data_IF_793705118992
#
_entry.id   IF_793705118992
#
_cell.length_a   1.000
_cell.length_b   1.000
_cell.length_c   1.000
_cell.angle_alpha   90.00
_cell.angle_beta   90.00
_cell.angle_gamma   90.00
#
_symmetry.space_group_name_H-M   'P 1'
#
loop_
_entity.id
_entity.type
_entity.pdbx_description
1 polymer ?
#
# COMPACT_ATOMS: atom_id res chain seq x y z
N UNK A 1 -17.15 -7.01 -22.29
CA UNK A 1 -16.38 -5.58 -22.17
C UNK A 1 -16.10 -4.88 -23.03
N UNK A 2 -16.29 -3.67 -22.91
CA UNK A 2 -16.85 -2.52 -23.43
C UNK A 2 -15.58 -1.55 -24.35
N UNK A 3 -16.63 -1.31 -25.54
CA UNK A 3 -14.79 -0.73 -26.24
C UNK A 3 -14.89 0.61 -26.44
N UNK A 4 -13.99 1.44 -26.10
CA UNK A 4 -13.97 2.61 -26.16
C UNK A 4 -12.84 3.70 -26.71
N UNK A 5 -13.59 4.20 -28.13
CA UNK A 5 -12.76 5.39 -28.80
C UNK A 5 -12.60 6.88 -28.12
N UNK A 6 -11.51 7.09 -27.77
CA UNK A 6 -11.25 8.26 -27.25
C UNK A 6 -10.43 9.22 -28.45
N UNK A 7 -11.45 9.76 -28.66
CA UNK A 7 -10.36 10.36 -30.02
C UNK A 7 -9.91 12.02 -29.45
N UNK A 8 -10.23 12.68 -28.08
CA UNK A 8 -9.62 13.77 -27.41
C UNK A 8 -10.17 14.19 -26.87
N UNK A 9 -9.77 15.22 -25.87
CA UNK A 9 -9.76 15.36 -24.46
C UNK A 9 -11.43 16.83 -24.89
N UNK A 10 -11.75 17.52 -25.96
CA UNK A 10 -12.68 18.15 -26.21
C UNK A 10 -13.67 17.46 -26.99
N UNK A 11 -13.92 16.44 -27.90
CA UNK A 11 -14.81 15.29 -28.66
C UNK A 11 -15.24 14.46 -27.60
N UNK A 12 -16.33 14.26 -27.83
CA UNK A 12 -17.40 12.94 -26.84
C UNK A 12 -16.52 12.05 -27.42
N UNK A 13 -16.45 10.42 -26.40
CA UNK A 13 -16.55 9.29 -26.51
C UNK A 13 -17.35 8.59 -27.57
N UNK A 14 -16.48 7.70 -28.35
CA UNK A 14 -17.43 6.71 -28.76
C UNK A 14 -17.20 5.30 -28.38
N UNK A 15 -18.44 4.92 -28.38
CA UNK A 15 -18.85 3.39 -27.53
C UNK A 15 -19.03 2.86 -28.14
N UNK A 16 -18.62 1.01 -28.66
CA UNK A 16 -19.07 0.41 -29.96
C UNK A 16 -20.34 -0.54 -28.93
N UNK A 17 -21.37 -0.47 -29.68
CA UNK A 17 -22.55 -1.02 -29.59
C UNK A 17 -22.65 -2.73 -30.47
N UNK A 18 -22.17 -3.80 -29.63
CA UNK A 18 -22.08 -5.23 -30.38
C UNK A 18 -23.23 -6.03 -31.54
N UNK A 19 -24.51 -5.60 -30.64
CA UNK A 19 -25.71 -5.78 -31.36
C UNK A 19 -26.38 -4.59 -32.80
N UNK A 20 -25.39 -4.08 -32.43
CA UNK A 20 -25.77 -3.01 -33.25
C UNK A 20 -24.96 -2.73 -34.53
N UNK A 21 -23.27 -3.09 -34.31
CA UNK A 21 -22.13 -3.03 -35.16
C UNK A 21 -21.99 -1.62 -35.16
N UNK A 22 -22.29 -0.65 -34.55
CA UNK A 22 -22.07 0.48 -34.67
C UNK A 22 -21.53 1.26 -33.67
N UNK A 23 -20.83 2.82 -33.81
CA UNK A 23 -20.69 3.60 -32.70
C UNK A 23 -21.70 4.44 -31.99
N UNK A 24 -21.58 4.57 -30.56
CA UNK A 24 -22.74 5.26 -29.77
C UNK A 24 -21.69 6.66 -29.23
N UNK A 25 -22.28 8.10 -29.62
CA UNK A 25 -21.28 9.17 -29.19
C UNK A 25 -21.92 9.31 -27.41
N UNK A 26 -20.84 9.80 -27.00
CA UNK A 26 -21.29 9.55 -25.24
C UNK A 26 -20.62 11.11 -25.00
N UNK A 27 -20.80 12.19 -24.36
CA UNK A 27 -20.16 13.70 -24.32
C UNK A 27 -18.93 13.02 -23.37
N UNK A 28 -18.70 12.26 -22.45
CA UNK A 28 -17.64 12.44 -21.28
C UNK A 28 -17.84 11.15 -20.92
N UNK A 29 -16.89 10.78 -19.65
CA UNK A 29 -16.72 9.78 -18.76
C UNK A 29 -17.61 9.23 -17.70
N UNK A 30 -18.48 10.16 -17.33
CA UNK A 30 -19.28 10.49 -16.24
C UNK A 30 -20.53 9.83 -17.23
N UNK A 31 -20.91 10.16 -18.32
CA UNK A 31 -22.42 9.59 -18.91
C UNK A 31 -21.85 8.31 -19.44
N UNK A 32 -20.32 7.84 -20.05
CA UNK A 32 -20.16 6.38 -20.03
C UNK A 32 -20.34 5.71 -19.49
N UNK A 33 -20.28 5.88 -17.88
CA UNK A 33 -20.33 5.23 -16.71
C UNK A 33 -21.91 5.61 -16.47
N UNK A 34 -22.17 6.22 -16.61
CA UNK A 34 -23.93 5.91 -16.01
C UNK A 34 -24.73 5.21 -17.04
N UNK A 35 -24.44 5.26 -18.13
CA UNK A 35 -25.31 4.07 -19.11
C UNK A 35 -24.47 2.94 -19.14
N UNK A 36 -23.14 2.31 -18.85
CA UNK A 36 -22.77 0.99 -19.33
C UNK A 36 -22.15 0.50 -17.59
N UNK A 37 -21.90 1.81 -17.04
CA UNK A 37 -20.83 1.15 -15.82
C UNK A 37 -22.23 0.65 -14.83
N UNK A 38 -23.36 0.89 -14.76
CA UNK A 38 -24.30 0.81 -13.48
C UNK A 38 -24.82 -1.00 -13.88
N UNK A 39 -24.66 -1.29 -15.26
CA UNK A 39 -24.83 -2.56 -15.15
C UNK A 39 -23.68 -3.55 -15.24
N UNK A 40 -23.20 -3.45 -14.38
CA UNK A 40 -21.95 -4.31 -14.51
C UNK A 40 -20.54 -4.32 -14.98
N UNK A 41 -20.55 -3.88 -16.23
CA UNK A 41 -19.60 -3.71 -16.93
C UNK A 41 -18.62 -2.70 -16.69
N UNK A 42 -17.58 -3.28 -15.66
CA UNK A 42 -16.27 -2.06 -15.29
C UNK A 42 -14.73 -2.52 -16.35
N UNK A 43 -14.91 -3.02 -16.95
CA UNK A 43 -13.68 -2.88 -17.58
C UNK A 43 -14.10 -2.77 -19.24
N UNK A 44 -13.20 -2.05 -19.66
CA UNK A 44 -12.91 -1.33 -20.89
C UNK A 44 -11.93 -1.40 -21.80
N UNK A 45 -11.72 -1.50 -22.90
CA UNK A 45 -10.70 -1.57 -24.11
C UNK A 45 -10.82 0.04 -24.58
N UNK A 46 -9.45 0.85 -24.47
CA UNK A 46 -9.44 2.14 -24.68
C UNK A 46 -8.97 1.75 -26.30
N UNK A 47 -9.66 2.68 -27.11
CA UNK A 47 -8.85 2.71 -28.49
C UNK A 47 -8.27 4.34 -28.81
N UNK A 48 -6.86 4.85 -28.01
CA UNK A 48 -6.51 6.56 -27.96
C UNK A 48 -6.08 6.90 -29.08
N UNK A 49 -5.64 8.17 -29.41
CA UNK A 49 -5.67 8.82 -30.80
C UNK A 49 -3.81 8.61 -31.10
N UNK A 50 -4.11 8.42 -32.05
CA UNK A 50 -2.89 7.68 -32.85
C UNK A 50 -1.29 8.85 -32.79
N UNK A 51 -2.04 9.98 -33.02
CA UNK A 51 -1.55 10.93 -33.22
C UNK A 51 -0.42 11.51 -31.71
N UNK A 52 -0.66 10.61 -30.48
CA UNK A 52 0.20 10.36 -29.00
C UNK A 52 1.28 9.28 -29.58
N UNK A 53 1.32 8.56 -30.47
CA UNK A 53 1.77 7.56 -30.82
C UNK A 53 3.18 7.76 -31.82
N UNK A 54 4.27 7.20 -30.88
CA UNK A 54 5.41 7.77 -32.30
C UNK A 54 5.93 6.64 -32.58
N UNK A 55 6.50 6.64 -33.72
CA UNK A 55 6.64 5.30 -34.40
C UNK A 55 8.46 5.04 -35.09
N UNK A 56 8.86 4.34 -34.94
CA UNK A 56 10.24 4.43 -35.43
C UNK A 56 10.34 3.07 -36.56
N UNK A 57 10.66 3.05 -37.49
CA UNK A 57 11.13 1.67 -38.32
C UNK A 57 12.72 1.78 -38.46
N UNK A 58 13.48 0.48 -38.00
CA UNK A 58 14.18 -0.16 -37.73
C UNK A 58 15.01 -1.53 -38.49
N UNK A 59 16.07 -1.48 -38.85
CA UNK A 59 16.70 -2.70 -39.49
C UNK A 59 16.37 -4.02 -38.83
N UNK A 60 16.46 -3.67 -37.27
CA UNK A 60 17.07 -4.73 -36.45
C UNK A 60 15.91 -6.16 -36.47
N UNK A 61 16.32 -7.26 -36.32
CA UNK A 61 15.75 -7.70 -36.21
C UNK A 61 14.82 -8.41 -35.15
N UNK A 62 13.99 -9.13 -34.64
CA UNK A 62 12.64 -9.21 -33.69
C UNK A 62 13.53 -9.57 -32.18
N UNK A 63 14.77 -10.35 -32.61
CA UNK A 63 15.44 -10.98 -31.68
C UNK A 63 16.38 -10.06 -30.89
N UNK A 64 17.14 -8.91 -31.71
CA UNK A 64 18.05 -7.87 -31.51
C UNK A 64 17.01 -7.22 -30.72
N UNK A 65 15.55 -6.81 -31.53
CA UNK A 65 14.70 -5.82 -30.21
C UNK A 65 14.37 -6.43 -28.77
N UNK A 66 14.48 -7.60 -28.84
CA UNK A 66 14.04 -7.77 -27.52
C UNK A 66 15.31 -8.19 -26.24
N UNK A 67 16.51 -8.37 -27.10
CA UNK A 67 17.59 -8.22 -26.67
C UNK A 67 18.17 -6.75 -25.83
N UNK A 68 17.64 -5.96 -27.09
CA UNK A 68 17.61 -4.29 -26.30
C UNK A 68 16.95 -4.11 -24.93
N UNK A 69 16.12 -4.66 -24.93
CA UNK A 69 15.25 -4.68 -23.16
C UNK A 69 14.86 -3.17 -23.35
N UNK A 70 14.25 -2.95 -22.11
CA UNK A 70 13.07 -1.70 -22.27
C UNK A 70 14.02 -0.40 -23.14
N UNK A 71 14.87 -0.31 -21.86
CA UNK A 71 15.42 1.12 -22.06
C UNK A 71 16.16 1.13 -23.47
N UNK A 72 16.74 0.02 -23.98
CA UNK A 72 17.16 0.39 -25.44
C UNK A 72 16.29 0.69 -26.70
N UNK A 73 15.16 -0.54 -26.46
CA UNK A 73 13.92 0.05 -27.26
C UNK A 73 13.44 1.82 -26.97
N UNK A 74 13.39 2.72 -25.59
CA UNK A 74 13.18 4.11 -25.76
C UNK A 74 14.22 4.79 -26.41
N UNK A 75 16.04 4.47 -26.25
CA UNK A 75 16.61 5.01 -26.67
C UNK A 75 16.29 5.09 -28.16
N UNK A 76 15.15 4.28 -28.75
CA UNK A 76 15.39 4.77 -30.42
C UNK A 76 14.50 6.07 -30.72
N UNK A 77 13.88 6.62 -29.36
CA UNK A 77 13.19 7.74 -30.54
C UNK A 77 14.08 8.62 -29.15
N UNK A 78 15.08 8.90 -29.27
CA UNK A 78 16.01 10.23 -28.77
C UNK A 78 15.57 11.25 -29.50
N UNK A 79 15.85 10.73 -30.85
CA UNK A 79 16.20 12.08 -31.98
C UNK A 79 14.36 13.00 -32.27
N UNK A 80 13.22 11.79 -31.66
CA UNK A 80 12.00 12.07 -31.95
C UNK A 80 11.05 12.44 -31.19
N UNK A 81 11.38 12.45 -30.07
CA UNK A 81 11.12 12.83 -28.41
C UNK A 81 12.15 14.23 -27.78
N UNK A 82 11.71 15.13 -27.54
CA UNK A 82 11.98 16.18 -26.86
C UNK A 82 11.89 15.91 -25.23
N UNK A 83 11.15 15.24 -24.95
CA UNK A 83 11.21 14.77 -23.12
C UNK A 83 12.45 13.46 -23.08
N UNK A 84 12.32 13.21 -22.00
CA UNK A 84 13.00 12.27 -21.02
C UNK A 84 12.51 10.64 -21.57
N UNK A 85 13.23 9.89 -22.79
CA UNK A 85 12.90 8.67 -23.58
C UNK A 85 12.49 7.97 -22.22
N UNK A 86 13.32 8.05 -21.11
CA UNK A 86 12.66 7.01 -19.95
C UNK A 86 11.52 6.62 -19.89
N UNK A 87 10.46 7.78 -20.18
CA UNK A 87 8.93 8.44 -20.07
C UNK A 87 7.80 7.72 -20.73
N UNK A 88 8.65 7.04 -22.03
CA UNK A 88 7.88 5.95 -22.99
C UNK A 88 8.05 4.59 -22.89
N UNK A 89 6.38 4.10 -22.82
CA UNK A 89 6.35 3.01 -23.09
C UNK A 89 6.47 2.57 -24.35
N UNK A 90 7.31 1.15 -24.57
CA UNK A 90 7.29 0.96 -25.90
C UNK A 90 7.20 -0.53 -26.12
N UNK A 91 6.40 -0.78 -27.08
CA UNK A 91 5.94 -2.03 -28.06
C UNK A 91 6.47 -2.42 -29.54
N UNK A 92 6.92 -3.39 -29.63
CA UNK A 92 7.57 -3.68 -31.10
C UNK A 92 6.27 -4.72 -31.85
N UNK A 93 6.67 -4.42 -32.77
CA UNK A 93 5.75 -5.08 -33.66
C UNK A 93 6.44 -5.39 -35.10
N UNK A 94 6.43 -6.88 -35.42
CA UNK A 94 7.01 -7.58 -36.22
C UNK A 94 6.03 -7.43 -37.71
N UNK A 95 6.61 -7.14 -38.70
CA UNK A 95 6.11 -7.63 -40.30
C UNK A 95 7.13 -8.46 -40.81
N UNK A 96 6.82 -9.15 -41.94
CA UNK A 96 7.71 -10.28 -42.83
C UNK A 96 8.56 -9.49 -42.84
N UNK A 97 8.45 -7.50 -43.44
CA UNK A 97 9.83 -7.29 -44.18
C UNK A 97 10.99 -6.19 -43.14
N UNK A 98 9.92 -5.84 -42.08
CA UNK A 98 10.52 -4.64 -41.12
C UNK A 98 9.92 -4.64 -39.63
N UNK A 99 10.48 -4.27 -38.85
CA UNK A 99 10.41 -4.02 -37.40
C UNK A 99 10.13 -2.44 -37.15
N UNK A 100 9.15 -3.06 -36.51
CA UNK A 100 8.34 -1.26 -35.96
C UNK A 100 8.15 -1.51 -34.72
N UNK A 101 8.89 0.05 -34.09
CA UNK A 101 8.51 0.00 -32.89
C UNK A 101 7.97 1.34 -32.41
N UNK A 102 6.64 0.87 -31.41
CA UNK A 102 5.97 2.09 -31.02
C UNK A 102 6.19 2.43 -30.25
N UNK A 103 6.23 3.88 -29.36
CA UNK A 103 6.25 4.03 -28.07
C UNK A 103 5.15 5.26 -27.65
N UNK A 104 4.85 5.13 -26.22
CA UNK A 104 3.21 6.40 -25.97
C UNK A 104 4.28 6.71 -25.07
N UNK A 105 3.49 7.89 -24.25
CA UNK A 105 4.18 9.01 -22.94
C UNK A 105 3.48 7.80 -22.16
N UNK A 106 4.16 7.48 -20.64
CA UNK A 106 3.33 7.14 -19.47
C UNK A 106 2.92 8.49 -19.08
N UNK A 107 3.17 9.42 -19.02
CA UNK A 107 1.95 10.43 -18.76
C UNK A 107 0.90 10.25 -19.34
N UNK A 108 0.64 10.23 -20.32
CA UNK A 108 -0.35 10.29 -21.42
C UNK A 108 -1.05 8.51 -21.08
N UNK A 109 -0.71 7.48 -20.77
CA UNK A 109 -1.14 6.43 -20.28
C UNK A 109 -1.96 6.70 -18.87
N UNK A 110 -1.07 6.95 -17.75
CA UNK A 110 -1.67 7.51 -16.69
C UNK A 110 -2.68 8.23 -16.39
N UNK A 111 -2.90 9.34 -17.55
CA UNK A 111 -3.86 10.32 -17.50
C UNK A 111 -5.09 9.54 -17.87
N UNK A 112 -5.37 8.95 -19.07
CA UNK A 112 -6.75 7.98 -18.90
C UNK A 112 -6.80 7.08 -18.22
N UNK A 113 -6.04 6.28 -17.78
CA UNK A 113 -5.94 5.24 -16.69
C UNK A 113 -6.69 6.14 -15.27
N UNK A 114 -6.34 7.32 -15.25
CA UNK A 114 -7.15 8.11 -13.76
C UNK A 114 -8.47 8.59 -13.95
N UNK A 115 -8.75 9.46 -15.59
CA UNK A 115 -9.73 9.65 -16.10
C UNK A 115 -10.57 8.70 -15.89
N UNK A 116 -10.38 7.50 -16.52
CA UNK A 116 -11.51 6.03 -16.56
C UNK A 116 -11.75 5.77 -15.09
N UNK A 117 -10.47 5.79 -13.74
CA UNK A 117 -10.96 5.21 -12.78
C UNK A 117 -11.54 5.84 -11.94
N UNK A 118 -11.72 7.71 -12.12
CA UNK A 118 -12.15 8.77 -11.63
C UNK A 118 -14.00 8.01 -11.55
N UNK A 119 -14.35 7.63 -12.73
CA UNK A 119 -15.98 7.36 -13.02
C UNK A 119 -16.08 5.79 -12.13
N UNK A 120 -15.06 5.29 -11.89
CA UNK A 120 -15.27 3.87 -11.33
C UNK A 120 -15.11 2.66 -12.55
N UNK A 121 -14.43 3.29 -14.01
CA UNK A 121 -13.90 1.98 -14.95
C UNK A 121 -12.69 1.70 -14.54
N UNK A 122 -12.17 0.68 -15.19
CA UNK A 122 -11.10 -0.16 -15.56
C UNK A 122 -10.85 -0.07 -16.77
N UNK A 123 -9.23 0.39 -17.39
CA UNK A 123 -8.96 0.44 -18.31
C UNK A 123 -8.22 -1.39 -18.38
N UNK A 124 -8.19 -2.58 -19.48
CA UNK A 124 -8.48 -4.05 -19.74
C UNK A 124 -7.45 -3.51 -20.56
N UNK A 125 -7.40 -2.73 -21.34
CA UNK A 125 -6.56 -2.56 -22.91
C UNK A 125 -6.40 -0.82 -23.05
N UNK A 126 -5.17 -1.01 -23.80
CA UNK A 126 -5.07 0.00 -24.55
C UNK A 126 -4.48 0.27 -25.69
N UNK A 127 -5.23 0.61 -26.93
CA UNK A 127 -4.66 0.23 -28.02
C UNK A 127 -4.76 1.66 -29.06
N UNK A 128 -3.76 1.81 -30.48
CA UNK A 128 -4.46 3.14 -30.80
C UNK A 128 -5.37 2.91 -31.55
N UNK A 129 -5.72 3.99 -31.90
CA UNK A 129 -6.76 3.98 -32.62
C UNK A 129 -6.80 4.16 -34.09
N UNK A 130 -5.75 3.83 -35.02
CA UNK A 130 -5.69 3.26 -35.98
C UNK A 130 -6.22 2.05 -36.08
N UNK A 131 -5.91 1.11 -35.01
CA UNK A 131 -6.42 -0.30 -35.25
C UNK A 131 -7.84 -0.62 -35.56
N UNK A 132 -8.82 0.24 -35.54
CA UNK A 132 -10.22 0.64 -35.99
C UNK A 132 -10.52 0.27 -37.30
N UNK A 133 -9.51 0.90 -38.59
CA UNK A 133 -9.55 0.45 -39.48
C UNK A 133 -9.61 -0.49 -40.19
N UNK A 134 -9.92 -1.16 -41.29
CA UNK A 134 -9.84 -2.33 -41.89
C UNK A 134 -8.26 -2.44 -42.25
N UNK A 135 -7.80 -3.85 -42.59
CA UNK A 135 -6.47 -3.68 -43.50
C UNK A 135 -6.82 -3.31 -44.79
N UNK A 136 -6.02 -2.52 -45.75
CA UNK A 136 -6.05 -2.78 -46.74
C UNK A 136 -5.91 -4.36 -47.50
N UNK A 137 -7.12 -4.75 -48.69
CA UNK A 137 -6.71 -5.82 -49.04
C UNK A 137 -5.65 -6.39 -50.14
N UNK A 138 -5.23 -4.76 -50.39
CA UNK A 138 -3.31 -4.80 -51.39
C UNK A 138 -2.56 -4.71 -50.59
N UNK A 139 -1.30 -5.57 -50.33
CA UNK A 139 -0.34 -5.87 -49.34
C UNK A 139 1.09 -5.11 -50.32
N UNK A 140 0.92 -4.58 -51.54
CA UNK A 140 1.91 -3.75 -52.42
C UNK A 140 2.21 -2.47 -51.85
N UNK A 141 1.54 -1.76 -50.87
CA UNK A 141 1.46 -0.44 -50.38
C UNK A 141 0.79 0.80 -51.05
N UNK A 142 0.42 -0.06 -52.30
CA UNK A 142 -0.59 0.65 -53.40
C UNK A 142 -2.04 1.25 -52.69
N UNK A 143 -2.32 0.60 -51.70
CA UNK A 143 -3.92 0.65 -51.02
C UNK A 143 -3.48 1.60 -49.89
N UNK A 144 -4.71 2.15 -49.46
CA UNK A 144 -4.94 2.67 -48.14
C UNK A 144 -6.49 2.51 -47.58
N UNK A 145 -6.28 2.67 -46.36
CA UNK A 145 -7.76 3.02 -45.83
C UNK A 145 -7.41 4.25 -45.52
N UNK A 146 -8.44 4.77 -45.38
CA UNK A 146 -8.88 6.65 -44.83
C UNK A 146 -10.07 6.85 -43.97
N UNK A 147 -10.28 7.41 -43.08
CA UNK A 147 -10.79 7.53 -42.23
C UNK A 147 -11.31 9.01 -41.62
N UNK A 148 -12.41 9.93 -42.00
CA UNK A 148 -12.42 11.59 -41.79
C UNK A 148 -13.70 11.82 -41.06
N UNK A 149 -13.63 12.09 -39.58
CA UNK A 149 -14.62 12.69 -39.07
C UNK A 149 -14.57 14.42 -38.48
N UNK A 150 -14.87 14.88 -37.64
CA UNK A 150 -14.22 16.13 -37.04
C UNK A 150 -13.27 16.36 -36.01
N UNK A 151 -13.54 15.10 -35.60
CA UNK A 151 -12.42 15.17 -34.17
C UNK A 151 -10.94 14.37 -34.16
N UNK A 152 -11.31 13.43 -35.92
CA UNK A 152 -9.92 12.94 -36.10
C UNK A 152 -9.78 12.44 -37.78
N UNK A 153 -8.68 12.66 -38.57
CA UNK A 153 -8.47 12.27 -39.33
C UNK A 153 -7.32 10.91 -38.82
N UNK A 154 -7.39 9.71 -39.70
CA UNK A 154 -6.53 8.32 -39.91
C UNK A 154 -6.13 7.73 -41.05
N UNK A 155 -5.12 7.31 -41.69
CA UNK A 155 -5.29 6.65 -42.31
C UNK A 155 -4.20 5.46 -42.13
N UNK A 156 -4.29 4.44 -42.41
CA UNK A 156 -3.69 3.05 -42.50
C UNK A 156 -3.56 2.35 -43.83
N UNK A 157 -2.32 1.77 -44.29
CA UNK A 157 -1.36 1.41 -45.40
C UNK A 157 -1.33 0.15 -45.17
N UNK A 158 -1.00 -0.25 -43.56
CA UNK A 158 -0.50 -1.68 -43.58
C UNK A 158 -0.86 -2.08 -42.11
N UNK A 159 -0.33 -2.73 -41.35
CA UNK A 159 -0.94 -3.30 -39.61
C UNK A 159 -0.29 -2.66 -39.33
N UNK A 160 1.03 -1.89 -39.40
CA UNK A 160 2.22 -1.18 -38.74
C UNK A 160 2.76 0.12 -39.24
N UNK A 161 1.32 0.13 -40.52
CA UNK A 161 1.80 1.45 -41.22
C UNK A 161 0.75 2.46 -40.56
N UNK A 162 0.11 3.06 -39.69
CA UNK A 162 -0.40 3.81 -39.38
C UNK A 162 -0.20 5.63 -39.26
N UNK A 163 -1.44 6.44 -40.01
CA UNK A 163 -0.55 8.29 -39.47
C UNK A 163 -1.92 8.60 -39.28
N UNK A 164 -1.75 9.27 -37.77
CA UNK A 164 -2.81 10.33 -37.22
C UNK A 164 -2.36 11.49 -38.24
N UNK A 165 -3.36 11.86 -39.02
CA UNK A 165 -2.40 13.17 -40.20
C UNK A 165 -3.23 14.65 -39.55
N UNK A 166 -1.88 15.48 -38.94
CA UNK A 166 -2.30 16.41 -39.14
C UNK A 166 -2.03 17.64 -40.13
N UNK A 167 -1.56 17.08 -41.11
CA UNK A 167 -1.19 17.45 -42.09
C UNK A 167 -0.68 16.32 -43.63
N UNK A 168 -2.29 16.87 -44.37
CA UNK A 168 -2.43 15.18 -45.34
C UNK A 168 -1.64 15.72 -46.48
N UNK A 169 -0.99 17.16 -47.21
CA UNK A 169 -0.39 17.01 -47.92
C UNK A 169 0.96 16.50 -47.46
N UNK A 170 1.85 16.30 -46.47
CA UNK A 170 2.89 16.22 -46.22
C UNK A 170 2.90 14.68 -46.33
N UNK A 171 1.72 13.74 -45.80
CA UNK A 171 2.05 12.72 -45.70
C UNK A 171 1.67 11.69 -46.93
N UNK A 172 0.61 12.24 -47.83
CA UNK A 172 1.23 11.84 -49.35
C UNK A 172 2.12 11.81 -49.98
N UNK A 173 2.96 12.90 -49.94
CA UNK A 173 3.95 13.04 -50.48
C UNK A 173 4.74 12.08 -49.90
N UNK A 174 4.80 11.30 -48.83
CA UNK A 174 5.75 10.18 -47.99
C UNK A 174 5.60 9.23 -48.65
N UNK A 175 4.54 8.81 -48.93
CA UNK A 175 3.98 7.46 -49.83
C UNK A 175 3.42 7.92 -50.67
N UNK A 176 4.56 7.62 -52.43
CA UNK A 176 4.38 7.99 -54.22
C UNK A 176 3.75 7.17 -54.36
N UNK A 177 3.89 5.78 -53.82
CA UNK A 177 3.56 4.37 -54.35
C UNK A 177 1.84 4.13 -54.25
N UNK A 178 0.83 5.28 -53.65
CA UNK A 178 -0.11 5.36 -53.10
C UNK A 178 -1.00 5.64 -54.23
N UNK A 179 -1.75 4.86 -54.92
CA UNK A 179 -2.86 5.01 -56.20
C UNK A 179 -4.70 4.59 -55.86
N UNK A 180 -4.46 3.82 -54.62
CA UNK A 180 -6.38 4.04 -53.75
C UNK A 180 -5.82 4.17 -52.56
N UNK A 181 -7.17 4.78 -52.20
CA UNK A 181 -8.06 4.90 -51.07
C UNK A 181 -9.17 4.91 -50.91
N UNK A 182 -9.15 3.65 -49.75
CA UNK A 182 -10.63 3.44 -49.52
C UNK A 182 -11.29 4.21 -48.08
N UNK A 183 -12.11 4.95 -48.40
CA UNK A 183 -12.99 5.89 -47.39
C UNK A 183 -13.87 4.98 -46.68
N UNK A 184 -13.49 5.31 -45.10
CA UNK A 184 -14.30 4.42 -44.32
C UNK A 184 -15.53 5.49 -43.99
N UNK A 185 -17.19 5.21 -44.03
CA UNK A 185 -18.41 6.24 -43.36
C UNK A 185 -17.65 7.04 -41.73
N UNK A 186 -17.89 8.41 -41.53
CA UNK A 186 -18.14 8.70 -40.32
C UNK A 186 -18.84 8.16 -39.47
N UNK A 187 -18.42 7.63 -38.02
CA UNK A 187 -19.25 7.22 -37.06
C UNK A 187 -20.93 7.72 -36.73
N UNK A 188 -20.71 9.12 -37.47
CA UNK A 188 -21.79 9.73 -36.97
C UNK A 188 -23.50 9.40 -38.26
N UNK A 189 -22.38 9.02 -39.39
CA UNK A 189 -23.31 8.71 -40.42
C UNK A 189 -24.22 7.50 -40.44
N UNK A 190 -25.61 7.47 -40.81
CA UNK A 190 -26.27 6.26 -40.96
C UNK A 190 -25.73 5.40 -42.06
N UNK A 191 -25.46 4.35 -41.80
CA UNK A 191 -25.34 3.17 -43.26
C UNK A 191 -27.02 2.82 -43.57
N UNK A 192 -27.80 3.38 -42.99
CA UNK A 192 -29.09 2.97 -43.95
C UNK A 192 -29.46 3.88 -44.59
N UNK A 193 -29.06 4.67 -44.80
CA UNK A 193 -29.56 5.84 -45.76
C UNK A 193 -28.62 5.75 -47.15
N UNK A 194 -27.93 5.48 -47.23
CA UNK A 194 -26.87 4.71 -48.74
C UNK A 194 -27.29 3.82 -49.48
N UNK A 195 -28.79 3.07 -49.40
CA UNK A 195 -29.15 2.30 -50.26
C UNK A 195 -30.38 2.78 -51.25
N UNK A 196 -30.99 3.90 -51.13
CA UNK A 196 -31.84 4.64 -52.62
C UNK A 196 -31.30 5.38 -53.15
N UNK A 197 -31.09 5.51 -54.13
CA UNK A 197 -31.24 6.33 -55.29
C UNK A 197 -31.02 7.93 -54.74
N UNK A 198 -29.53 8.32 -54.15
CA UNK A 198 -29.34 9.95 -54.06
C UNK A 198 -27.68 9.26 -55.17
N UNK A 199 -27.81 9.73 -56.17
CA UNK A 199 -26.47 10.33 -56.94
C UNK A 199 -25.45 10.17 -55.78
N UNK A 200 -24.71 9.05 -55.59
CA UNK A 200 -23.56 9.05 -53.90
C UNK A 200 -22.88 10.79 -54.57
N UNK A 201 -23.17 11.62 -53.52
CA UNK A 201 -21.94 12.83 -53.38
C UNK A 201 -20.89 11.90 -52.60
N UNK A 202 -19.83 10.62 -53.20
CA UNK A 202 -19.59 10.50 -52.35
C UNK A 202 -18.62 10.90 -51.75
N UNK A 203 -18.46 10.31 -50.61
CA UNK A 203 -17.19 10.46 -49.63
C UNK A 203 -17.43 11.52 -48.46
N UNK A 204 -17.73 11.23 -47.55
CA UNK A 204 -17.58 11.44 -46.40
C UNK A 204 -16.22 12.01 -46.02
N UNK A 205 -15.44 12.44 -46.67
CA UNK A 205 -14.53 13.56 -47.26
C UNK A 205 -14.75 15.07 -47.24
N UNK A 206 -13.92 16.01 -46.58
CA UNK A 206 -14.13 17.67 -46.69
C UNK A 206 -13.52 17.79 -48.08
N UNK A 207 -14.39 18.98 -48.61
CA UNK A 207 -13.72 19.50 -49.96
C UNK A 207 -12.38 19.65 -50.17
N UNK A 208 -11.72 20.04 -49.41
CA UNK A 208 -10.36 20.31 -49.40
C UNK A 208 -9.44 19.15 -49.43
N UNK A 209 -9.53 17.94 -49.00
CA UNK A 209 -9.11 16.71 -48.83
C UNK A 209 -9.64 15.99 -50.01
N UNK A 210 -10.39 15.88 -50.73
CA UNK A 210 -10.97 15.61 -51.97
C UNK A 210 -10.23 16.14 -53.25
N UNK A 211 -10.29 17.43 -52.91
CA UNK A 211 -9.85 18.34 -54.19
C UNK A 211 -7.93 17.71 -53.60
N UNK A 212 -7.15 17.33 -52.53
CA UNK A 212 -6.10 17.21 -52.58
C UNK A 212 -5.80 15.58 -52.72
N UNK A 213 -6.49 15.01 -53.12
CA UNK A 213 -7.07 13.13 -53.24
C UNK A 213 -6.67 13.76 -54.82
N UNK A 214 -7.25 14.50 -55.88
CA UNK A 214 -7.82 14.51 -56.75
C UNK A 214 -6.61 14.77 -57.65
N UNK A 215 -5.90 15.83 -56.48
CA UNK A 215 -4.63 16.44 -57.57
C UNK A 215 -3.10 15.34 -57.21
N UNK A 216 -3.28 14.21 -56.31
CA UNK A 216 -2.46 13.37 -56.14
C UNK A 216 -2.97 12.36 -57.29
N UNK A 217 -3.84 12.25 -57.99
CA UNK A 217 -4.48 11.17 -58.53
C UNK A 217 -4.92 9.98 -58.47
N UNK A 218 -5.68 9.83 -56.54
CA UNK A 218 -5.97 8.83 -56.34
C UNK A 218 -7.23 8.42 -56.57
N UNK A 219 -7.26 6.79 -56.79
CA UNK A 219 -8.66 6.57 -56.97
C UNK A 219 -9.29 6.28 -55.18
N UNK A 220 -10.26 6.83 -55.69
CA UNK A 220 -11.21 6.36 -54.28
C UNK A 220 -12.11 5.56 -54.17
N UNK A 221 -12.20 4.70 -53.63
CA UNK A 221 -13.25 3.77 -53.30
C UNK A 221 -14.13 3.82 -52.35
N UNK A 222 -14.82 3.53 -51.58
CA UNK A 222 -15.74 3.36 -50.66
C UNK A 222 -16.14 2.02 -50.17
N UNK A 223 -15.62 2.21 -48.71
CA UNK A 223 -16.23 0.74 -47.70
C UNK A 223 -17.17 0.58 -47.12
N UNK A 224 -18.27 0.83 -47.14
CA UNK A 224 -19.70 0.41 -46.50
C UNK A 224 -19.27 -0.47 -44.76
N UNK A 225 -18.41 -0.01 -44.32
CA UNK A 225 -18.15 -0.63 -42.73
C UNK A 225 -17.53 0.58 -41.64
N UNK A 226 -18.36 0.60 -41.02
CA UNK A 226 -17.78 1.48 -39.32
C UNK A 226 -16.40 1.12 -39.07
N UNK A 227 -15.22 1.81 -38.70
CA UNK A 227 -14.33 1.38 -37.86
C UNK A 227 -14.78 0.46 -36.91
N UNK A 228 -13.85 -1.00 -36.77
CA UNK A 228 -14.57 -2.56 -35.79
C UNK A 228 -13.24 -2.22 -34.69
N UNK A 229 -13.70 -2.44 -33.69
CA UNK A 229 -12.78 -2.73 -32.57
C UNK A 229 -12.21 -4.14 -32.90
N UNK A 230 -11.14 -3.99 -32.35
CA UNK A 230 -10.15 -5.52 -32.75
C UNK A 230 -10.30 -6.53 -31.96
N UNK A 231 -10.54 -7.51 -32.82
CA UNK A 231 -10.89 -8.71 -31.63
C UNK A 231 -9.80 -9.39 -30.89
N UNK A 232 -10.08 -9.54 -29.25
CA UNK A 232 -8.83 -9.71 -28.01
C UNK A 232 -7.85 -8.55 -27.77
N UNK A 233 -8.33 -7.37 -27.68
CA UNK A 233 -7.79 -6.41 -27.35
C UNK A 233 -6.39 -6.08 -26.43
N UNK A 234 -6.85 -7.46 -25.48
CA UNK A 234 -5.90 -7.56 -24.21
C UNK A 234 -4.43 -8.32 -25.09
N UNK A 235 -5.00 -8.47 -25.94
CA UNK A 235 -3.51 -9.98 -26.11
C UNK A 235 -3.28 -9.51 -27.43
N UNK A 236 -3.22 -8.13 -28.55
CA UNK A 236 -2.67 -7.30 -29.54
C UNK A 236 -1.15 -6.98 -28.78
N UNK A 237 -0.43 -6.99 -29.76
CA UNK A 237 1.27 -6.80 -29.82
C UNK A 237 1.37 -5.57 -29.33
N UNK A 238 0.51 -4.49 -29.49
CA UNK A 238 0.63 -3.39 -29.36
C UNK A 238 -0.60 -2.74 -28.25
N UNK A 239 -0.65 -3.79 -27.33
CA UNK A 239 -1.79 -3.21 -26.09
C UNK A 239 -0.56 -2.26 -25.56
N UNK A 240 -0.65 -1.32 -24.81
CA UNK A 240 0.26 -0.40 -23.93
C UNK A 240 -0.63 -0.09 -22.68
N UNK A 241 -1.60 -0.77 -22.36
CA UNK A 241 -2.07 -1.74 -21.04
C UNK A 241 -1.11 -2.26 -20.36
N UNK A 242 -0.26 -1.99 -19.22
CA UNK A 242 0.52 -2.66 -18.62
C UNK A 242 -0.84 -3.06 -16.75
N UNK A 243 -1.10 -3.56 -16.96
CA UNK A 243 -1.46 -3.88 -15.74
C UNK A 243 -0.30 -3.18 -14.84
N UNK A 244 -0.98 -2.13 -13.80
CA UNK A 244 0.50 -1.78 -13.04
C UNK A 244 0.62 -2.76 -12.16
N UNK A 245 1.67 -2.70 -12.57
CA UNK A 245 2.75 -4.32 -11.58
C UNK A 245 2.47 -3.56 -10.54
N UNK A 246 1.62 -4.47 -9.59
CA UNK A 246 1.35 -4.66 -8.15
C UNK A 246 2.66 -4.30 -7.55
N UNK A 247 2.72 -3.13 -7.04
CA UNK A 247 3.92 -1.64 -6.39
C UNK A 247 5.19 -3.10 -6.39
N UNK A 248 6.17 -3.38 -7.54
CA UNK A 248 6.99 -4.02 -6.78
C UNK A 248 7.70 -3.32 -5.91
N UNK A 249 7.82 -3.93 -4.72
CA UNK A 249 8.70 -2.96 -3.70
C UNK A 249 9.96 -2.84 -3.83
N UNK A 250 10.07 -1.95 -4.00
CA UNK A 250 11.42 -1.21 -4.09
C UNK A 250 12.42 -2.05 -3.50
N UNK A 251 13.44 -2.45 -4.06
CA UNK A 251 14.61 -3.16 -2.93
C UNK A 251 14.99 -3.21 -1.73
N UNK A 252 15.05 -1.46 -1.70
CA UNK A 252 15.19 -1.21 -0.15
C UNK A 252 13.89 -1.18 0.95
N UNK A 253 12.41 -1.30 0.11
CA UNK A 253 11.75 -1.63 0.63
C UNK A 253 11.74 -3.27 1.20
N UNK A 254 11.94 -4.04 0.60
CA UNK A 254 12.10 -5.48 0.33
C UNK A 254 13.44 -5.39 1.56
N UNK A 255 14.30 -4.79 1.72
CA UNK A 255 15.72 -5.16 2.71
C UNK A 255 15.17 -4.81 3.89
N UNK A 256 14.45 -3.63 3.91
CA UNK A 256 13.81 -3.08 5.03
C UNK A 256 13.09 -4.17 5.95
N UNK A 257 11.90 -4.55 5.29
CA UNK A 257 11.16 -5.63 5.69
C UNK A 257 11.84 -7.07 6.11
N UNK A 258 12.92 -7.46 5.48
CA UNK A 258 14.12 -8.47 5.63
C UNK A 258 14.67 -8.03 7.14
N UNK A 259 15.10 -6.66 7.37
CA UNK A 259 15.50 -6.71 8.56
C UNK A 259 15.05 -6.52 9.74
N UNK A 260 13.61 -5.65 9.02
CA UNK A 260 12.08 -5.46 10.29
C UNK A 260 11.51 -7.17 11.02
N UNK A 261 11.87 -7.78 9.73
CA UNK A 261 11.49 -9.76 10.15
C UNK A 261 12.74 -10.16 11.04
N UNK A 262 13.74 -10.06 10.30
CA UNK A 262 14.73 -10.30 11.30
C UNK A 262 14.92 -9.83 12.94
N UNK A 263 14.70 -8.85 13.01
CA UNK A 263 14.61 -8.23 14.13
C UNK A 263 13.40 -8.93 15.35
N UNK A 264 12.22 -8.74 14.41
CA UNK A 264 11.18 -9.77 15.48
C UNK A 264 11.29 -10.92 15.43
N UNK A 265 12.12 -11.93 14.38
CA UNK A 265 12.01 -13.43 15.27
C UNK A 265 13.20 -12.69 15.86
N UNK A 266 14.07 -12.22 16.09
CA UNK A 266 15.01 -12.40 17.44
C UNK A 266 14.39 -11.69 18.58
N UNK A 267 13.60 -11.04 18.51
CA UNK A 267 12.79 -10.55 20.06
C UNK A 267 11.98 -11.62 20.32
N UNK A 268 11.68 -12.04 19.42
CA UNK A 268 10.42 -13.40 20.01
C UNK A 268 11.54 -14.38 20.81
N UNK A 269 12.54 -14.87 19.83
CA UNK A 269 13.40 -15.91 20.42
C UNK A 269 13.89 -15.20 22.00
N UNK A 270 14.30 -14.06 21.78
CA UNK A 270 14.61 -13.48 23.73
C UNK A 270 13.52 -13.50 24.78
N UNK A 271 12.06 -13.29 24.45
CA UNK A 271 11.32 -13.18 25.34
C UNK A 271 10.90 -14.84 25.11
N UNK A 272 11.29 -15.82 24.73
CA UNK A 272 10.93 -16.85 24.61
C UNK A 272 11.97 -17.54 25.57
N UNK A 273 13.03 -17.44 25.86
CA UNK A 273 14.61 -17.65 26.26
C UNK A 273 13.89 -16.92 27.86
N UNK A 274 13.61 -15.71 27.80
CA UNK A 274 13.15 -14.75 28.89
C UNK A 274 12.15 -15.58 29.68
N UNK A 275 10.86 -16.37 28.85
CA UNK A 275 9.49 -17.08 29.55
C UNK A 275 10.15 -18.23 30.22
N UNK A 276 11.03 -19.01 29.40
CA UNK A 276 12.15 -20.00 29.86
C UNK A 276 12.38 -20.60 31.61
N UNK A 277 13.08 -18.92 31.19
CA UNK A 277 14.14 -18.86 32.86
C UNK A 277 13.23 -18.44 33.71
N UNK A 278 12.32 -17.70 33.49
CA UNK A 278 11.45 -17.51 34.57
C UNK A 278 10.18 -18.41 34.96
N UNK A 279 10.43 -19.28 33.89
CA UNK A 279 9.37 -20.37 34.25
C UNK A 279 10.27 -21.66 35.69
N UNK A 280 11.55 -21.62 34.85
CA UNK A 280 12.39 -22.76 35.57
C UNK A 280 12.55 -22.12 37.02
N UNK A 281 13.04 -20.59 36.94
CA UNK A 281 12.75 -19.79 38.04
C UNK A 281 11.92 -19.84 39.22
N UNK A 282 10.23 -20.02 38.37
CA UNK A 282 9.61 -20.18 39.31
C UNK A 282 9.22 -21.57 39.98
N UNK A 283 9.40 -22.54 38.64
CA UNK A 283 9.41 -23.89 39.42
C UNK A 283 10.47 -24.02 40.92
N UNK A 284 11.65 -23.35 40.91
CA UNK A 284 13.10 -23.55 41.60
C UNK A 284 12.17 -23.20 43.44
N UNK A 285 11.76 -21.85 42.81
CA UNK A 285 11.05 -21.25 43.84
C UNK A 285 9.78 -21.82 44.76
N UNK A 286 9.13 -22.47 43.63
CA UNK A 286 8.09 -23.05 44.49
C UNK A 286 8.37 -24.24 44.83
N UNK A 287 9.11 -25.32 44.49
CA UNK A 287 9.85 -26.08 45.20
C UNK A 287 10.84 -25.85 46.67
N UNK A 288 11.22 -24.33 46.52
CA UNK A 288 11.96 -24.34 47.32
C UNK A 288 11.42 -23.68 48.86
N UNK A 289 9.68 -22.98 48.27
CA UNK A 289 9.23 -22.79 49.51
C UNK A 289 8.03 -23.95 50.00
N UNK A 290 8.20 -24.95 49.03
CA UNK A 290 7.48 -26.09 49.52
C UNK A 290 8.13 -27.00 50.20
N UNK A 291 9.63 -27.16 50.57
CA UNK A 291 10.64 -27.72 51.15
C UNK A 291 10.36 -26.58 52.84
N UNK A 292 10.54 -25.60 52.72
CA UNK A 292 10.71 -24.67 53.90
C UNK A 292 8.89 -24.53 54.82
N UNK A 293 7.86 -24.99 53.97
CA UNK A 293 6.77 -24.95 54.23
C UNK A 293 6.93 -26.22 55.37
N UNK A 294 7.01 -27.52 54.73
CA UNK A 294 7.43 -29.00 55.35
C UNK A 294 8.03 -28.91 56.12
N UNK A 295 9.35 -27.88 56.23
CA UNK A 295 10.11 -27.80 57.73
C UNK A 295 9.76 -27.35 58.73
N UNK A 296 8.85 -26.28 58.43
CA UNK A 296 7.61 -25.58 59.45
C UNK A 296 6.62 -26.64 59.78
N UNK A 297 6.03 -27.53 58.96
CA UNK A 297 4.88 -28.10 59.51
C UNK A 297 4.59 -29.41 58.60
N UNK A 298 5.81 -30.50 59.45
CA UNK A 298 6.12 -31.97 58.82
C UNK A 298 5.37 -32.47 58.39
N UNK A 299 3.90 -32.27 59.50
CA UNK A 299 3.06 -33.92 59.41
C UNK A 299 1.22 -32.77 58.27
N UNK A 300 1.89 -32.48 57.61
CA UNK A 300 0.67 -31.25 56.66
C UNK A 300 1.28 -31.47 55.47
N UNK A 301 0.41 -32.09 54.55
CA UNK A 301 0.63 -32.34 53.16
C UNK A 301 0.55 -30.92 52.35
N UNK A 302 1.00 -30.32 51.50
CA UNK A 302 0.85 -28.98 50.51
C UNK A 302 -0.31 -29.74 50.05
N UNK A 303 -1.04 -28.80 49.35
CA UNK A 303 -2.10 -28.81 48.67
C UNK A 303 -2.00 -28.32 47.46
N UNK A 304 -1.23 -28.70 46.19
CA UNK A 304 -0.58 -27.97 45.19
C UNK A 304 -1.17 -27.13 44.35
N UNK A 305 -2.53 -27.43 44.77
CA UNK A 305 -3.89 -26.66 44.18
C UNK A 305 -4.20 -24.93 45.09
N UNK A 306 -3.96 -25.36 45.87
CA UNK A 306 -4.32 -23.65 46.89
C UNK A 306 -3.17 -22.99 47.27
N UNK A 307 -3.32 -21.91 46.71
CA UNK A 307 -2.24 -20.83 47.17
C UNK A 307 -1.60 -20.48 48.36
N UNK A 308 -0.48 -20.80 48.78
CA UNK A 308 -0.08 -21.04 49.55
C UNK A 308 -0.09 -19.71 51.05
N UNK A 309 -0.44 -18.37 50.05
CA UNK A 309 -1.41 -17.75 51.20
C UNK A 309 -2.63 -18.02 52.10
N UNK A 310 -3.22 -18.98 50.90
CA UNK A 310 -4.68 -19.20 51.54
C UNK A 310 -4.59 -20.25 52.81
N UNK A 311 -3.47 -20.94 52.71
CA UNK A 311 -3.23 -21.81 53.33
C UNK A 311 -2.85 -21.46 55.37
N UNK A 312 -1.36 -20.52 54.85
CA UNK A 312 -0.83 -19.88 55.98
C UNK A 312 -1.38 -18.66 56.80
N UNK A 313 -2.81 -18.12 56.36
CA UNK A 313 -3.00 -16.64 56.60
C UNK A 313 -4.25 -17.21 57.60
N UNK A 314 -4.70 -18.77 57.54
CA UNK A 314 -5.34 -19.04 58.82
C UNK A 314 -4.63 -19.49 59.70
N UNK A 315 -3.36 -19.69 59.94
CA UNK A 315 -2.63 -20.06 60.74
C UNK A 315 -1.75 -19.06 61.39
N UNK A 316 -1.23 -17.96 60.64
CA UNK A 316 -0.61 -17.16 61.11
C UNK A 316 -2.13 -15.97 61.87
N UNK A 317 -3.17 -16.20 61.93
CA UNK A 317 -4.05 -15.99 62.81
C UNK A 317 -4.32 -16.54 63.68
N UNK A 318 -4.33 -17.57 64.32
CA UNK A 318 -3.75 -18.52 65.25
C UNK A 318 -2.48 -18.22 66.29
N UNK A 319 -1.79 -17.70 65.55
CA UNK A 319 -0.14 -17.19 66.73
C UNK A 319 -1.23 -16.27 67.24
N UNK A 320 -1.58 -15.32 66.77
CA UNK A 320 -2.16 -13.70 67.23
C UNK A 320 -2.59 -13.00 68.29
N UNK A 321 -2.63 -14.06 69.51
CA UNK A 321 -2.94 -13.72 70.47
C UNK A 321 -1.97 -12.44 70.93
N UNK A 322 -0.37 -12.65 70.71
CA UNK A 322 0.93 -12.15 71.28
C UNK A 322 1.08 -11.32 70.11
N UNK A 323 1.09 -11.54 68.92
CA UNK A 323 1.35 -10.84 67.76
C UNK A 323 1.00 -9.32 67.44
N UNK A 324 -0.13 -8.85 68.10
CA UNK A 324 -0.98 -7.69 67.67
C UNK A 324 -0.57 -6.52 67.22
N UNK A 325 0.36 -6.39 68.52
CA UNK A 325 0.86 -5.33 69.23
C UNK A 325 1.62 -4.68 68.28
N UNK A 326 2.97 -5.81 67.98
CA UNK A 326 3.94 -5.19 66.82
C UNK A 326 3.50 -5.21 65.25
N UNK A 327 2.64 -5.82 64.66
CA UNK A 327 1.68 -5.66 63.49
C UNK A 327 0.87 -4.01 63.07
N UNK A 328 0.18 -4.06 64.39
CA UNK A 328 -0.45 -2.59 64.49
C UNK A 328 0.82 -1.63 64.66
N UNK A 329 1.38 -1.53 65.34
CA UNK A 329 2.95 -0.48 64.72
C UNK A 329 3.58 -0.52 63.59
N UNK A 330 3.91 -1.83 63.01
CA UNK A 330 4.12 -1.92 61.86
C UNK A 330 3.20 -0.61 61.23
N UNK A 331 1.66 -1.25 60.59
CA UNK A 331 0.78 -0.76 59.82
C UNK A 331 0.63 0.95 60.09
N UNK A 332 0.95 1.47 61.22
CA UNK A 332 1.55 3.03 61.31
C UNK A 332 2.82 3.05 61.48
N UNK A 333 3.88 2.79 61.60
CA UNK A 333 5.23 3.34 60.33
C UNK A 333 5.42 2.77 59.74
N UNK A 334 4.76 1.98 58.57
CA UNK A 334 4.99 2.10 56.99
C UNK A 334 4.85 3.05 56.49
N UNK A 335 3.82 4.00 56.53
CA UNK A 335 3.26 5.24 55.33
C UNK A 335 4.53 6.48 55.99
N UNK A 336 5.09 6.22 57.14
CA UNK A 336 5.72 7.26 57.29
C UNK A 336 7.50 7.05 56.84
N UNK A 337 7.87 5.62 56.65
CA UNK A 337 8.87 5.55 56.24
C UNK A 337 8.93 5.51 54.83
N UNK A 338 7.81 5.43 54.00
CA UNK A 338 7.43 5.56 52.59
C UNK A 338 7.42 6.92 52.64
N UNK A 339 6.77 7.88 53.23
CA UNK A 339 6.89 9.14 52.86
C UNK A 339 8.09 9.91 52.86
N UNK A 340 9.14 9.39 53.91
CA UNK A 340 10.64 9.82 54.46
C UNK A 340 11.69 9.26 53.17
N UNK A 341 11.10 8.15 52.00
CA UNK A 341 11.92 7.80 51.00
C UNK A 341 13.11 7.11 51.84
N UNK A 342 12.80 6.52 52.92
CA UNK A 342 13.69 5.60 53.42
C UNK A 342 13.24 4.07 53.39
N UNK A 343 14.58 3.25 53.00
CA UNK A 343 14.50 1.52 52.64
C UNK A 343 14.55 1.12 54.18
N UNK A 344 13.51 -0.27 54.23
CA UNK A 344 14.11 -0.43 55.58
C UNK A 344 14.57 -2.12 55.17
N UNK A 345 15.60 -2.05 56.19
CA UNK A 345 16.61 -3.28 55.32
C UNK A 345 16.39 -4.83 56.05
N UNK A 346 16.34 -4.55 57.40
CA UNK A 346 15.61 -5.67 58.29
C UNK A 346 14.93 -5.19 59.45
N UNK A 347 13.80 -6.34 59.94
CA UNK A 347 12.62 -6.03 60.69
C UNK A 347 12.94 -7.32 61.75
N UNK A 348 12.52 -6.75 62.91
CA UNK A 348 12.85 -7.73 64.39
C UNK A 348 11.54 -7.23 64.95
N UNK A 349 10.69 -8.31 65.19
CA UNK A 349 9.76 -8.37 66.11
C UNK A 349 10.36 -8.78 67.53
N UNK A 350 9.81 -7.92 68.53
CA UNK A 350 10.43 -7.88 70.19
C UNK A 350 8.82 -7.99 70.80
N UNK A 351 8.88 -9.07 71.69
CA UNK A 351 7.32 -8.47 72.60
C UNK A 351 6.61 -7.81 72.65
N UNK A 352 7.39 -6.47 72.90
CA UNK A 352 6.89 -4.84 73.24
C UNK A 352 7.23 -3.70 72.43
N UNK A 353 8.11 -4.33 71.50
CA UNK A 353 9.00 -3.26 70.71
C UNK A 353 8.68 -3.34 69.22
N UNK A 354 9.24 -2.69 67.87
CA UNK A 354 9.81 -2.99 67.08
C UNK A 354 10.82 -2.95 66.61
N UNK A 355 12.10 -3.37 66.35
CA UNK A 355 13.29 -3.00 65.89
C UNK A 355 13.68 -3.11 64.48
N UNK A 356 13.97 -2.16 64.01
CA UNK A 356 14.25 -1.96 62.57
C UNK A 356 15.78 -1.43 61.82
N UNK A 357 16.26 -2.16 61.05
CA UNK A 357 17.58 -1.52 60.18
C UNK A 357 16.68 -1.04 59.06
N UNK A 358 17.47 0.42 58.99
CA UNK A 358 17.04 1.37 57.99
C UNK A 358 18.22 2.18 57.30
N UNK A 359 18.06 2.29 55.91
CA UNK A 359 18.83 3.00 54.86
C UNK A 359 18.44 4.15 54.46
N UNK A 360 18.82 5.15 54.90
CA UNK A 360 18.61 6.41 54.29
C UNK A 360 19.69 7.16 53.93
N UNK A 361 19.75 8.27 53.13
CA UNK A 361 20.65 8.79 52.30
C UNK A 361 21.29 10.28 53.63
N UNK A 362 20.92 10.29 54.60
CA UNK A 362 21.30 11.16 55.66
C UNK A 362 20.81 11.21 56.93
N UNK A 363 21.82 11.56 57.80
CA UNK A 363 21.16 11.65 59.43
C UNK A 363 19.93 12.33 59.85
N UNK A 364 19.94 13.18 58.79
CA UNK A 364 18.79 14.41 59.28
C UNK A 364 17.88 13.59 58.84
N UNK A 365 17.61 12.84 57.43
CA UNK A 365 16.30 12.23 57.56
C UNK A 365 15.87 11.28 58.47
N UNK A 366 16.81 10.19 59.00
CA UNK A 366 16.06 9.26 60.17
C UNK A 366 15.73 10.12 61.33
N UNK A 367 16.78 11.21 61.98
CA UNK A 367 16.33 12.14 62.41
C UNK A 367 14.93 13.00 62.56
N UNK A 368 14.37 13.19 61.30
CA UNK A 368 13.03 13.61 60.81
C UNK A 368 12.02 12.76 61.21
N UNK A 369 12.49 11.21 60.63
CA UNK A 369 11.51 10.08 60.76
C UNK A 369 11.46 10.34 62.23
N UNK A 370 12.55 9.81 63.48
CA UNK A 370 12.45 9.52 64.58
C UNK A 370 11.34 10.65 64.84
N UNK A 371 11.02 11.92 64.79
CA UNK A 371 10.09 13.18 65.01
C UNK A 371 9.20 12.92 64.68
N UNK A 372 8.74 12.18 64.14
CA UNK A 372 7.72 12.39 62.96
C UNK A 372 7.21 11.07 63.77
N UNK A 373 7.57 10.09 64.04
CA UNK A 373 6.66 9.07 65.00
C UNK A 373 6.79 9.47 66.18
N UNK A 374 7.21 9.77 67.07
CA UNK A 374 7.07 10.83 68.22
C UNK A 374 5.97 11.65 68.04
N UNK A 375 5.67 12.33 67.02
CA UNK A 375 4.74 13.27 67.22
C UNK A 375 3.19 12.50 66.69
N UNK A 376 3.37 11.01 66.41
CA UNK A 376 2.50 10.07 66.64
C UNK A 376 2.12 9.41 67.59
N UNK A 377 2.61 9.56 68.99
CA UNK A 377 2.68 8.75 70.26
C UNK A 377 3.21 7.87 70.02
N UNK A 378 4.21 7.59 69.56
CA UNK A 378 5.56 6.48 69.15
C UNK A 378 6.88 6.54 69.93
N UNK A 379 7.12 6.20 70.99
CA UNK A 379 8.50 6.14 71.53
C UNK A 379 9.64 5.57 70.29
N UNK A 380 10.26 6.28 69.79
CA UNK A 380 11.29 5.93 68.51
C UNK A 380 12.28 6.57 69.20
N UNK A 381 13.60 5.25 69.15
CA UNK A 381 15.53 5.57 69.63
C UNK A 381 15.93 4.93 68.87
N UNK A 382 16.93 5.78 68.14
CA UNK A 382 17.76 5.95 67.44
C UNK A 382 19.36 5.47 68.14
N UNK A 383 19.76 3.94 67.76
CA UNK A 383 20.24 3.08 68.96
C UNK A 383 21.44 3.02 68.53
N UNK A 384 22.15 2.94 67.24
CA UNK A 384 23.24 3.02 65.90
C UNK A 384 23.28 3.94 64.74
N UNK A 385 23.88 4.44 64.38
CA UNK A 385 23.72 5.10 62.62
C UNK A 385 25.29 4.54 62.63
N UNK A 386 25.67 3.76 61.42
CA UNK A 386 26.87 3.75 61.07
C UNK A 386 26.74 4.41 59.08
N UNK A 387 28.10 4.40 58.48
CA UNK A 387 28.32 4.54 57.41
C UNK A 387 28.20 3.64 56.17
N UNK A 388 27.11 3.52 55.53
CA UNK A 388 27.41 2.29 54.07
C UNK A 388 28.59 2.54 53.05
N UNK A 389 29.55 2.02 52.63
CA UNK A 389 30.27 2.04 51.52
C UNK A 389 29.85 1.92 50.24
N UNK A 390 28.46 2.85 50.33
CA UNK A 390 27.66 2.50 49.37
C UNK A 390 27.22 4.42 49.22
N UNK A 391 27.24 5.11 50.17
CA UNK A 391 27.22 6.49 50.60
C UNK A 391 26.02 6.99 50.74
N UNK A 392 25.70 6.09 51.74
CA UNK A 392 23.60 5.91 52.65
C UNK A 392 24.34 5.73 53.93
N UNK A 393 23.45 5.92 54.80
CA UNK A 393 23.70 5.90 56.52
C UNK A 393 22.70 5.03 56.66
N UNK A 394 22.99 3.88 57.58
CA UNK A 394 22.12 2.48 58.29
C UNK A 394 21.61 3.20 59.49
N UNK A 395 20.59 3.31 60.08
CA UNK A 395 20.40 3.65 61.20
C UNK A 395 19.23 2.02 61.88
N UNK A 396 19.62 1.89 63.16
CA UNK A 396 18.89 0.87 63.94
C UNK A 396 17.70 1.97 64.70
N UNK A 397 16.88 1.59 64.59
CA UNK A 397 15.58 2.34 65.41
C UNK A 397 14.92 1.40 65.84
N UNK A 398 14.66 1.30 66.84
CA UNK A 398 13.54 0.40 67.97
C UNK A 398 12.29 1.68 68.29
N UNK A 399 10.94 1.09 68.36
CA UNK A 399 10.27 1.72 68.32
C UNK A 399 9.20 0.79 69.05
N UNK A 400 8.90 1.82 69.93
CA UNK A 400 7.35 1.47 71.47
C UNK A 400 6.34 2.18 71.31
N UNK A 401 5.30 1.36 71.50
CA UNK A 401 4.14 1.88 71.83
C UNK A 401 4.48 1.96 73.69
N UNK A 402 4.01 4.00 73.63
CA UNK A 402 3.66 4.57 75.25
C UNK A 402 2.56 3.63 75.90
N UNK A 403 2.53 2.79 76.92
CA UNK A 403 1.41 1.62 77.16
C UNK A 403 0.84 2.64 78.75
N UNK A 404 1.10 4.41 78.80
CA UNK A 404 0.37 4.66 79.21
C UNK A 404 -0.38 5.61 79.22
N UNK A 405 -1.10 5.59 77.90
CA UNK A 405 -2.13 6.18 77.38
C UNK A 405 -3.72 5.56 76.88
N UNK A 406 -3.45 4.07 77.51
CA UNK A 406 -4.61 3.42 77.08
C UNK A 406 -5.83 3.50 78.40
N UNK A 407 -5.73 4.19 79.28
CA UNK A 407 -6.71 3.93 80.19
C UNK A 407 -7.77 5.17 79.91
N UNK A 408 -7.69 5.84 79.09
CA UNK A 408 -8.87 7.32 79.43
C UNK A 408 -9.58 7.26 78.39
N UNK A 409 -10.31 6.36 77.30
CA UNK A 409 -10.96 5.92 76.22
C UNK A 409 -11.85 5.23 76.60
N UNK A 410 -12.57 4.65 77.89
CA UNK A 410 -14.11 3.60 77.90
C UNK A 410 -14.93 4.70 79.04
N UNK A 411 -15.50 5.04 78.57
CA UNK A 411 -16.81 5.33 79.62
C UNK A 411 -17.89 6.21 78.60
#
# INVERSE_FOLDING_TARGET
MLHVWFRGQQSPLAVWHLDERRWHLVDNWQQLYDIYGIHGTKAISLYFPTRHLLQVDTPLTSSQIKQLGVSGQQYLFEELFLGSVETLATRSFSTNDAQRVFALSTSDIESWQQSAALVGLSIAAMLPDFLLLPMPNIMSGEQAVFYQDEATILLRQADNQALAVSYLPLMLAKFPELSEICVLPPISSPLEDIGNDSIFDPLFIAPSTKALFDQHNLQLSELLSYPEPVPYPERHALNFFTKANKAVLSPYLKTALMVALAAWVLQFATNGIQWYRYHEAAAATQSATAAQYQSWFPNEPLNARTQLQTQLAPKLRQDHSESSVALTLLSQVSPLIKAASISAQALIFEPDALKMTLIAPDKASLDRLVASLSAQGLTANLEAVNNTDQGGITGNIRISSDSNNVSASAL
#
